data_IF_546519322538
#
_entry.id   IF_546519322538
#
_cell.length_a   1.000
_cell.length_b   1.000
_cell.length_c   1.000
_cell.angle_alpha   90.00
_cell.angle_beta   90.00
_cell.angle_gamma   90.00
#
_symmetry.space_group_name_H-M   'P 1'
#
loop_
_entity.id
_entity.type
_entity.pdbx_description
1 polymer ?
#
# COMPACT_ATOMS: atom_id res chain seq x y z
N UNK A 1 -9.92 12.65 -12.72
CA UNK A 1 -9.71 10.72 -12.68
C UNK A 1 -11.09 10.37 -11.60
N UNK A 2 -11.81 8.89 -12.48
CA UNK A 2 -12.27 8.58 -11.37
C UNK A 2 -11.97 7.53 -10.11
N UNK A 3 -12.79 6.80 -9.31
CA UNK A 3 -12.53 6.20 -7.68
C UNK A 3 -11.78 4.65 -8.23
N UNK A 4 -12.60 4.60 -9.60
CA UNK A 4 -11.97 3.67 -10.32
C UNK A 4 -10.41 3.48 -11.10
N UNK A 5 -10.39 4.81 -11.29
CA UNK A 5 -9.18 4.53 -12.06
C UNK A 5 -8.30 4.98 -10.99
N UNK A 6 -8.57 5.76 -9.83
CA UNK A 6 -7.79 5.67 -8.73
C UNK A 6 -7.35 4.40 -8.21
N UNK A 7 -7.93 3.61 -8.21
CA UNK A 7 -7.87 2.10 -7.56
C UNK A 7 -7.03 1.37 -7.93
N UNK A 8 -7.16 1.00 -10.11
CA UNK A 8 -6.55 0.78 -10.58
C UNK A 8 -5.22 1.20 -11.11
N UNK A 9 -4.83 2.40 -10.27
CA UNK A 9 -3.62 2.72 -10.68
C UNK A 9 -2.77 2.77 -9.33
N UNK A 10 -3.31 2.47 -8.32
CA UNK A 10 -2.09 2.38 -6.97
C UNK A 10 -2.63 0.59 -6.99
N UNK A 11 -3.47 -0.14 -7.47
CA UNK A 11 -3.00 -1.58 -8.12
C UNK A 11 -1.99 -1.59 -8.95
N UNK A 12 -1.86 -0.74 -9.78
CA UNK A 12 -0.45 -0.72 -10.75
C UNK A 12 0.59 0.06 -10.21
N UNK A 13 0.86 0.47 -9.28
CA UNK A 13 1.99 1.01 -8.45
C UNK A 13 2.43 0.00 -7.75
N UNK A 14 1.30 -0.98 -7.14
CA UNK A 14 1.74 -2.11 -6.13
C UNK A 14 2.18 -3.26 -7.17
N UNK A 15 1.78 -3.24 -8.34
CA UNK A 15 2.69 -4.34 -8.95
C UNK A 15 3.75 -4.08 -9.66
N UNK A 16 4.55 -3.61 -9.54
CA UNK A 16 5.67 -3.16 -9.54
C UNK A 16 6.97 -3.20 -8.36
N UNK A 17 7.21 -4.41 -8.82
CA UNK A 17 8.26 -5.29 -8.02
C UNK A 17 10.12 -4.11 -7.66
N UNK A 18 10.44 -4.44 -6.38
CA UNK A 18 11.37 -3.68 -6.21
C UNK A 18 12.66 -4.03 -6.71
N UNK A 19 13.32 -3.35 -7.71
CA UNK A 19 14.53 -3.95 -8.40
C UNK A 19 15.24 -4.61 -7.26
N UNK A 20 16.32 -4.82 -7.93
CA UNK A 20 17.81 -5.55 -7.29
C UNK A 20 18.71 -4.39 -6.98
N UNK A 21 18.35 -3.20 -7.92
CA UNK A 21 18.94 -2.04 -7.32
C UNK A 21 18.32 -1.04 -6.11
N UNK A 22 17.64 -1.31 -5.99
CA UNK A 22 16.39 -0.40 -5.13
C UNK A 22 16.57 -1.27 -3.52
N UNK A 23 16.81 -2.39 -3.62
CA UNK A 23 17.06 -3.46 -2.63
C UNK A 23 18.58 -3.08 -1.89
N UNK A 24 19.02 -2.87 -2.97
CA UNK A 24 20.99 -2.92 -2.53
C UNK A 24 21.16 -1.50 -2.04
N UNK A 25 20.11 -0.80 -2.55
CA UNK A 25 20.05 1.15 -2.14
C UNK A 25 19.06 1.13 -0.74
N UNK A 26 17.74 0.16 -0.51
CA UNK A 26 17.19 0.26 0.81
C UNK A 26 18.26 -0.60 2.09
N UNK A 27 19.25 -1.43 1.63
CA UNK A 27 20.23 -2.34 2.32
C UNK A 27 21.43 -1.15 2.85
N UNK A 28 21.86 -0.41 1.86
CA UNK A 28 22.70 0.69 2.19
C UNK A 28 22.18 1.75 2.95
N UNK A 29 20.69 2.06 2.69
CA UNK A 29 20.15 3.37 3.74
C UNK A 29 19.92 2.81 5.08
N UNK A 30 19.70 1.80 5.55
CA UNK A 30 19.60 0.68 6.67
C UNK A 30 20.76 0.79 7.13
N UNK A 31 21.89 0.34 6.73
CA UNK A 31 22.84 -0.23 7.63
C UNK A 31 23.74 1.17 8.13
N UNK A 32 22.61 2.66 8.01
CA UNK A 32 22.97 3.55 9.03
C UNK A 32 22.28 3.63 10.45
N UNK A 33 21.66 2.38 10.46
CA UNK A 33 21.18 1.70 12.04
C UNK A 33 22.63 0.29 12.24
N UNK A 34 22.42 0.15 13.72
CA UNK A 34 23.76 -1.28 13.99
C UNK A 34 23.17 -1.81 13.29
N UNK A 35 24.01 -2.91 13.07
CA UNK A 35 24.14 -4.36 12.10
C UNK A 35 24.39 -5.07 13.49
N UNK A 36 23.18 -6.05 13.93
CA UNK A 36 23.56 -7.38 14.90
C UNK A 36 25.10 -7.46 14.91
N UNK A 37 25.43 -7.69 15.88
CA UNK A 37 27.31 -8.14 16.03
C UNK A 37 26.96 -9.71 15.84
N UNK A 38 28.21 -9.70 14.69
CA UNK A 38 28.05 -10.99 13.90
C UNK A 38 27.50 -11.07 12.85
N UNK A 39 26.44 -10.12 12.16
CA UNK A 39 25.98 -10.25 10.67
C UNK A 39 27.25 -9.96 9.60
N UNK A 40 27.78 -10.55 8.42
CA UNK A 40 28.20 -10.14 7.42
C UNK A 40 27.01 -9.01 6.81
N UNK A 41 27.40 -8.00 6.85
CA UNK A 41 26.82 -7.25 5.93
C UNK A 41 26.56 -7.55 4.08
N UNK A 42 27.54 -8.40 3.67
CA UNK A 42 27.35 -9.22 2.43
C UNK A 42 25.82 -10.42 2.48
N UNK A 43 25.90 -10.61 3.88
CA UNK A 43 24.79 -11.72 4.22
C UNK A 43 23.77 -10.89 4.14
N UNK A 44 23.48 -9.90 4.58
CA UNK A 44 22.29 -8.95 5.17
C UNK A 44 21.50 -8.45 3.11
N UNK A 45 22.47 -7.98 2.32
CA UNK A 45 22.05 -7.12 1.56
C UNK A 45 21.38 -8.91 0.28
N UNK A 46 22.22 -9.70 0.55
CA UNK A 46 21.61 -11.00 -0.58
C UNK A 46 20.24 -11.46 0.32
N UNK A 47 20.28 -11.74 1.76
CA UNK A 47 19.08 -11.88 2.03
C UNK A 47 17.87 -11.09 2.07
N UNK A 48 17.82 -9.93 1.99
CA UNK A 48 16.96 -8.97 1.61
C UNK A 48 16.35 -9.12 -0.22
N UNK A 49 17.66 -9.47 -0.70
CA UNK A 49 16.82 -9.95 -2.19
C UNK A 49 15.99 -10.88 -2.03
N UNK A 50 16.20 -11.75 -1.00
CA UNK A 50 15.67 -12.94 -1.19
C UNK A 50 13.76 -13.09 -1.01
N UNK A 51 13.95 -12.57 0.36
CA UNK A 51 12.63 -11.92 1.04
C UNK A 51 12.32 -10.69 0.46
N UNK A 52 12.63 -9.69 -0.48
CA UNK A 52 11.67 -8.58 -1.06
C UNK A 52 11.37 -8.86 -2.22
N UNK A 53 11.70 -9.93 -3.27
CA UNK A 53 11.36 -10.02 -4.40
C UNK A 53 10.22 -9.34 -4.83
N UNK A 54 9.10 -9.85 -3.97
CA UNK A 54 7.70 -10.03 -4.30
C UNK A 54 7.10 -8.21 -3.32
N UNK A 55 7.45 -7.98 -3.31
CA UNK A 55 7.25 -6.52 -2.66
C UNK A 55 7.70 -5.42 -3.35
N UNK A 56 6.49 -4.79 -3.95
CA UNK A 56 6.56 -3.58 -4.28
C UNK A 56 7.73 -2.28 -4.43
N UNK A 57 8.38 -1.88 -5.13
CA UNK A 57 8.90 -0.54 -5.08
C UNK A 57 8.64 0.36 -4.39
N UNK A 58 7.14 0.44 -4.32
CA UNK A 58 6.60 1.46 -3.44
C UNK A 58 6.21 1.31 -1.99
N UNK A 59 6.52 0.41 -1.58
CA UNK A 59 6.45 -0.61 -0.23
C UNK A 59 7.60 -0.61 0.57
N UNK A 60 8.33 -0.74 -0.12
CA UNK A 60 9.91 -0.59 0.17
C UNK A 60 10.64 0.68 0.54
N UNK A 61 10.03 1.50 -0.09
CA UNK A 61 10.54 2.63 -0.39
C UNK A 61 9.62 3.44 0.72
N UNK A 62 9.01 3.19 0.80
CA UNK A 62 7.84 3.88 2.38
C UNK A 62 8.39 3.39 3.92
N UNK A 63 8.33 1.90 3.54
CA UNK A 63 9.40 1.08 4.71
C UNK A 63 10.37 1.66 5.43
N UNK A 64 11.42 1.99 3.78
CA UNK A 64 12.33 2.72 4.86
C UNK A 64 12.80 4.07 5.06
N UNK A 65 11.52 4.65 4.36
CA UNK A 65 11.49 6.27 5.01
C UNK A 65 10.82 6.04 6.60
N UNK A 66 10.20 4.79 6.62
CA UNK A 66 9.39 5.17 7.89
C UNK A 66 9.84 4.57 9.19
N UNK A 67 10.90 3.57 9.01
CA UNK A 67 12.02 2.95 9.61
C UNK A 67 13.45 3.95 10.15
N UNK A 68 13.49 4.90 8.73
CA UNK A 68 14.89 5.96 9.60
C UNK A 68 14.37 7.07 9.91
N UNK A 69 12.81 7.32 9.89
CA UNK A 69 11.95 8.65 10.74
C UNK A 69 11.77 7.95 12.16
N UNK A 70 11.94 7.03 12.06
CA UNK A 70 11.64 6.23 13.71
C UNK A 70 9.52 6.10 13.80
N UNK A 71 9.09 6.09 12.70
CA UNK A 71 7.60 6.31 12.50
C UNK A 71 7.30 4.60 12.95
N UNK A 72 7.92 3.68 12.64
CA UNK A 72 7.57 2.11 12.89
C UNK A 72 7.66 2.04 14.33
N UNK A 73 5.99 1.42 15.18
CA UNK A 73 5.82 0.75 16.53
C UNK A 73 6.41 -0.62 16.17
N UNK A 74 6.87 -1.20 17.73
CA UNK A 74 7.03 -2.28 17.64
C UNK A 74 8.73 -3.28 16.77
N UNK A 75 9.19 -2.13 16.18
CA UNK A 75 10.91 -2.28 15.09
C UNK A 75 11.99 -1.35 16.21
N UNK A 76 12.47 -1.67 16.20
CA UNK A 76 14.13 -1.37 16.95
C UNK A 76 14.07 -0.39 16.19
N UNK A 77 14.81 1.23 16.75
CA UNK A 77 14.80 2.29 16.63
C UNK A 77 16.57 2.82 16.14
N UNK A 78 17.46 1.23 16.70
CA UNK A 78 18.71 1.26 16.87
C UNK A 78 19.23 0.52 15.85
N UNK A 79 18.91 -0.83 15.93
CA UNK A 79 18.96 -1.69 14.99
C UNK A 79 18.43 -1.71 13.56
N UNK A 80 19.52 -2.24 12.32
CA UNK A 80 19.08 -2.73 10.89
C UNK A 80 17.89 -3.69 11.10
N UNK A 81 16.65 -3.73 10.65
CA UNK A 81 15.69 -4.72 10.82
C UNK A 81 15.71 -6.29 9.83
N UNK A 82 15.59 -6.96 10.64
CA UNK A 82 15.51 -8.36 10.29
C UNK A 82 14.79 -8.66 8.79
N UNK A 83 15.60 -9.65 8.37
CA UNK A 83 14.36 -9.98 6.65
C UNK A 83 13.06 -10.10 7.00
N UNK A 84 12.65 -10.60 8.28
CA UNK A 84 11.06 -11.26 8.26
C UNK A 84 10.43 -9.49 9.19
N UNK A 85 11.20 -8.69 9.78
CA UNK A 85 10.60 -7.63 10.36
C UNK A 85 10.27 -6.55 9.09
N UNK A 86 11.56 -6.27 7.99
CA UNK A 86 11.10 -5.74 6.90
C UNK A 86 10.09 -5.69 5.80
N UNK A 87 10.08 -7.53 5.30
CA UNK A 87 9.13 -8.16 4.55
C UNK A 87 7.75 -8.07 5.09
N UNK A 88 7.50 -8.45 6.63
CA UNK A 88 6.50 -7.92 6.91
C UNK A 88 5.35 -6.72 6.85
N UNK A 89 6.49 -5.54 7.40
CA UNK A 89 6.08 -4.21 7.62
C UNK A 89 5.50 -3.53 5.87
N UNK A 90 6.58 -4.20 4.86
CA UNK A 90 6.10 -3.95 3.28
C UNK A 90 4.83 -4.53 3.11
N UNK A 91 4.96 -5.46 3.31
CA UNK A 91 3.19 -6.25 3.32
C UNK A 91 2.18 -5.75 4.11
N UNK A 92 2.34 -5.26 5.08
CA UNK A 92 1.32 -3.93 5.60
C UNK A 92 0.87 -2.90 4.88
N UNK A 93 1.88 -2.28 4.63
CA UNK A 93 1.68 -1.02 4.13
C UNK A 93 1.15 -1.00 2.08
N UNK A 94 1.48 -2.56 1.89
CA UNK A 94 0.85 -2.80 0.14
C UNK A 94 -0.96 -3.05 0.69
N UNK A 95 -1.01 -4.07 2.20
CA UNK A 95 -2.13 -3.91 2.01
C UNK A 95 -3.32 -3.09 2.78
N UNK A 96 -2.73 -2.08 3.36
CA UNK A 96 -3.33 -0.94 3.81
C UNK A 96 -3.25 0.07 2.82
N UNK A 97 -2.48 0.67 1.76
CA UNK A 97 -2.77 1.02 0.56
C UNK A 97 -4.24 0.27 0.07
N UNK A 98 -4.22 -0.66 -0.66
CA UNK A 98 -5.18 -1.58 -1.05
C UNK A 98 -6.55 -1.71 -0.69
N UNK A 99 -6.58 -1.64 0.45
CA UNK A 99 -7.53 -2.22 1.69
C UNK A 99 -8.00 -0.57 1.41
N UNK A 100 -7.64 0.83 1.91
CA UNK A 100 -8.14 2.22 1.84
C UNK A 100 -8.31 2.42 0.67
N UNK A 101 -8.21 1.33 -0.23
CA UNK A 101 -8.69 2.56 -2.08
C UNK A 101 -9.47 1.60 -2.17
N UNK A 102 -9.74 0.24 -1.71
CA UNK A 102 -11.12 -0.47 -2.21
C UNK A 102 -11.87 0.20 -1.16
N UNK A 103 -12.18 0.47 0.39
CA UNK A 103 -13.12 1.20 0.70
C UNK A 103 -13.62 2.51 0.16
N UNK A 104 -12.49 3.07 -0.23
CA UNK A 104 -12.85 4.38 -0.99
C UNK A 104 -13.88 4.26 -2.53
N UNK A 105 -13.09 3.38 -3.27
CA UNK A 105 -13.90 3.28 -4.38
C UNK A 105 -15.50 2.08 -3.99
N UNK A 106 -15.35 1.57 -3.07
CA UNK A 106 -16.65 0.79 -2.56
C UNK A 106 -17.97 1.50 -2.43
N UNK A 107 -17.68 2.48 -1.54
CA UNK A 107 -18.33 3.90 -0.79
C UNK A 107 -18.60 4.88 -2.53
N UNK A 108 -17.90 5.21 -3.17
CA UNK A 108 -18.20 5.74 -4.14
C UNK A 108 -19.68 5.48 -5.21
N UNK A 109 -19.30 3.73 -5.39
CA UNK A 109 -20.15 3.11 -6.30
C UNK A 109 -21.72 2.77 -5.60
N UNK A 110 -21.72 2.78 -4.44
CA UNK A 110 -22.71 2.75 -3.53
C UNK A 110 -23.31 3.94 -3.43
N UNK A 111 -22.77 5.16 -3.38
CA UNK A 111 -23.36 6.28 -3.18
C UNK A 111 -24.24 6.77 -4.88
N UNK A 112 -23.04 6.22 -5.94
CA UNK A 112 -23.95 6.17 -7.34
C UNK A 112 -24.93 5.08 -7.10
N UNK A 113 -25.30 4.02 -7.01
CA UNK A 113 -26.15 3.21 -7.19
C UNK A 113 -27.61 3.66 -6.09
N UNK A 114 -27.21 4.26 -5.19
CA UNK A 114 -27.90 5.05 -4.39
C UNK A 114 -28.80 6.34 -5.06
N UNK A 115 -28.26 7.08 -5.79
CA UNK A 115 -28.44 8.10 -6.20
C UNK A 115 -29.44 7.84 -8.08
N UNK A 116 -29.04 6.71 -8.42
CA UNK A 116 -29.90 6.05 -9.43
C UNK A 116 -31.29 5.58 -9.22
N UNK A 117 -30.86 4.61 -7.93
CA UNK A 117 -32.45 4.62 -7.46
C UNK A 117 -33.46 5.21 -6.79
N UNK A 118 -32.88 6.45 -6.54
CA UNK A 118 -33.09 7.24 -6.65
C UNK A 118 -34.04 8.44 -7.29
N UNK A 119 -33.56 8.22 -8.30
CA UNK A 119 -33.86 9.68 -9.73
C UNK A 119 -34.17 8.67 -10.25
N UNK A 120 -34.81 6.53 -10.33
CA UNK A 120 -35.74 6.17 -10.65
C UNK A 120 -36.93 6.01 -10.15
N UNK A 121 -37.01 6.54 -8.99
CA UNK A 121 -38.53 7.07 -8.11
C UNK A 121 -38.82 7.75 -8.14
N UNK A 122 -37.87 9.07 -8.49
CA UNK A 122 -38.41 10.55 -8.87
C UNK A 122 -38.85 10.62 -10.31
N UNK A 123 -38.30 9.68 -10.86
CA UNK A 123 -38.81 9.66 -12.39
C UNK A 123 -40.17 9.06 -12.85
N UNK A 124 -40.67 8.22 -11.80
CA UNK A 124 -42.08 7.74 -12.08
C UNK A 124 -43.09 8.08 -11.52
N UNK A 125 -43.25 9.44 -11.39
CA UNK A 125 -44.53 9.73 -10.51
C UNK A 125 -45.27 10.49 -11.84
N UNK A 126 -46.32 9.61 -12.22
CA UNK A 126 -47.31 9.70 -13.01
C UNK A 126 -48.09 10.71 -12.69
N UNK A 127 -48.30 11.91 -13.66
CA UNK A 127 -49.37 12.83 -13.42
C UNK A 127 -50.51 12.41 -13.42
N UNK A 128 -51.02 12.57 -12.36
CA UNK A 128 -52.78 11.95 -12.06
C UNK A 128 -53.16 13.58 -12.43
N UNK A 129 -53.57 13.65 -14.05
CA UNK A 129 -54.28 14.26 -14.16
C UNK A 129 -55.91 14.38 -14.18
N UNK A 130 -56.21 15.07 -12.95
CA UNK A 130 -57.86 15.13 -12.35
C UNK A 130 -58.45 15.17 -13.37
N UNK A 131 -59.15 14.10 -14.32
CA UNK A 131 -60.45 14.73 -14.85
C UNK A 131 -61.93 14.59 -13.76
N UNK A 132 -62.43 15.35 -13.71
CA UNK A 132 -63.85 15.52 -13.16
C UNK A 132 -64.14 17.10 -12.67
#
# INVERSE_FOLDING_TARGET
MTALEVYNSLQRLLSVKASDEQIKKAAFLLSSLRVPANTDPNVVSSSYKLTLKDVSAYALAQAVENILTGQVEGMSKVFMPTCAELSSYCQEIESEVLCKAWYVHRAIENTRKKALKEQERGGNVIPLTKTG
#
